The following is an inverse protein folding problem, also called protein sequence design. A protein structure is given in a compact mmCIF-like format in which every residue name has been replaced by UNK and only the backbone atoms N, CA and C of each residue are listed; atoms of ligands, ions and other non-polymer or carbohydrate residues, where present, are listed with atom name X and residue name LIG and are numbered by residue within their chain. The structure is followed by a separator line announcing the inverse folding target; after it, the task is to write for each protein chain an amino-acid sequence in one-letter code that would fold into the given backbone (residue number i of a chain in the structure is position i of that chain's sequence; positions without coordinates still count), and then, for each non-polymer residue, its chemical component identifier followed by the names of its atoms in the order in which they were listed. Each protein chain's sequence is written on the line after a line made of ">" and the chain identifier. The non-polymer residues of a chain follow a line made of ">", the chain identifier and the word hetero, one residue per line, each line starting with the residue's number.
data_IF_885217328288
#
_entry.id   IF_885217328288
#
_cell.length_a   1.000
_cell.length_b   1.000
_cell.length_c   1.000
_cell.angle_alpha   90.00
_cell.angle_beta   90.00
_cell.angle_gamma   90.00
#
_symmetry.space_group_name_H-M   'P 1'
#
loop_
_entity.id
_entity.type
_entity.pdbx_description
1 polymer ?
#
# COMPACT_ATOMS: atom_id res chain seq x y z
N UNK A 1 -0.19 -14.92 -9.76
CA UNK A 1 -0.42 -13.42 -10.37
C UNK A 1 1.05 -12.99 -10.20
N UNK A 2 1.41 -12.23 -10.44
CA UNK A 2 2.41 -10.86 -10.18
C UNK A 2 1.90 -9.68 -9.42
N UNK A 3 2.62 -9.86 -7.73
CA UNK A 3 2.17 -8.96 -7.51
C UNK A 3 1.60 -7.35 -8.00
N UNK A 4 0.68 -6.82 -8.49
CA UNK A 4 0.30 -5.51 -8.99
C UNK A 4 0.81 -4.28 -8.48
N UNK A 5 1.73 -4.29 -6.95
CA UNK A 5 2.70 -3.57 -6.48
C UNK A 5 3.73 -3.39 -7.10
N UNK A 6 3.95 -4.67 -7.17
CA UNK A 6 5.77 -4.53 -7.86
C UNK A 6 6.10 -3.53 -8.81
N UNK A 7 4.69 -3.84 -10.35
CA UNK A 7 5.11 -2.89 -11.26
C UNK A 7 5.37 -1.52 -10.84
N UNK A 8 4.20 -1.40 -9.99
CA UNK A 8 3.66 0.90 -9.81
C UNK A 8 5.29 0.64 -9.23
N UNK A 9 5.93 0.20 -7.99
CA UNK A 9 7.24 0.46 -7.52
C UNK A 9 8.37 0.24 -8.24
N UNK A 10 8.67 -0.70 -9.30
CA UNK A 10 9.18 -0.51 -10.96
C UNK A 10 9.25 0.96 -11.53
N UNK A 11 7.86 1.37 -11.74
CA UNK A 11 7.60 2.41 -12.34
C UNK A 11 8.17 3.50 -11.85
N UNK A 12 7.47 3.86 -10.17
CA UNK A 12 7.61 4.45 -9.77
C UNK A 12 9.98 4.70 -9.40
N UNK A 13 10.60 3.55 -9.54
CA UNK A 13 11.83 3.48 -9.25
C UNK A 13 12.44 4.38 -10.48
N UNK A 14 11.99 3.88 -11.46
CA UNK A 14 12.54 4.11 -13.03
C UNK A 14 11.96 5.72 -13.31
N UNK A 15 10.94 6.33 -12.89
CA UNK A 15 10.71 7.29 -12.88
C UNK A 15 11.76 8.43 -12.12
N UNK A 16 12.08 8.25 -10.88
CA UNK A 16 13.00 8.31 -9.58
C UNK A 16 14.47 8.71 -10.20
N UNK A 17 14.79 7.22 -11.17
CA UNK A 17 15.93 7.27 -11.01
C UNK A 17 16.76 8.16 -12.64
N UNK A 18 15.76 8.66 -12.81
CA UNK A 18 15.65 9.50 -14.34
C UNK A 18 15.33 11.02 -13.87
N UNK A 19 14.73 11.17 -12.54
CA UNK A 19 14.33 12.87 -12.48
C UNK A 19 15.55 13.70 -12.49
N UNK A 20 15.17 14.83 -13.71
CA UNK A 20 16.33 15.54 -13.29
C UNK A 20 16.93 15.51 -14.65
N UNK A 21 17.07 14.56 -15.16
CA UNK A 21 17.46 14.34 -16.89
C UNK A 21 16.70 14.92 -18.14
N UNK A 22 15.46 15.88 -17.79
CA UNK A 22 14.74 16.48 -18.57
C UNK A 22 13.77 15.68 -19.37
N UNK A 23 14.10 14.47 -19.71
CA UNK A 23 12.65 13.38 -19.89
C UNK A 23 13.17 12.50 -19.94
N UNK A 24 12.54 11.71 -19.04
CA UNK A 24 12.64 10.32 -18.36
C UNK A 24 12.00 9.61 -19.22
N UNK A 25 12.84 8.44 -20.01
CA UNK A 25 11.92 7.61 -20.64
C UNK A 25 10.75 6.83 -20.02
N UNK A 26 9.26 7.03 -20.49
CA UNK A 26 8.13 6.24 -19.81
C UNK A 26 8.47 4.78 -19.79
N UNK A 27 7.75 4.18 -18.90
CA UNK A 27 7.25 2.71 -18.75
C UNK A 27 7.28 2.39 -20.26
N UNK A 28 5.98 2.60 -20.99
CA UNK A 28 6.14 1.89 -21.95
C UNK A 28 6.81 2.02 -23.19
N UNK A 29 7.86 3.07 -22.91
CA UNK A 29 8.94 3.24 -23.96
C UNK A 29 10.55 2.42 -23.79
N UNK A 30 10.45 1.39 -22.52
CA UNK A 30 11.18 0.75 -21.97
C UNK A 30 11.03 -0.88 -22.98
N UNK A 31 12.53 -1.28 -23.19
CA UNK A 31 11.90 -3.03 -24.32
C UNK A 31 11.24 -3.82 -22.89
N UNK A 32 10.74 -4.59 -23.87
CA UNK A 32 10.31 -6.14 -22.71
C UNK A 32 11.19 -6.60 -21.76
N UNK A 33 12.28 -6.91 -22.11
CA UNK A 33 13.23 -7.38 -21.34
C UNK A 33 13.39 -5.98 -20.00
N UNK A 34 13.85 -5.11 -20.14
CA UNK A 34 13.94 -3.89 -19.74
C UNK A 34 12.73 -3.78 -18.43
N UNK A 35 11.86 -3.87 -18.60
CA UNK A 35 10.37 -3.83 -18.05
C UNK A 35 10.24 -5.42 -17.37
N UNK A 36 10.75 -6.28 -17.55
CA UNK A 36 10.76 -8.16 -16.94
C UNK A 36 12.05 -7.84 -16.05
N UNK A 37 13.05 -6.67 -16.07
CA UNK A 37 14.61 -7.04 -15.29
C UNK A 37 13.62 -6.31 -13.88
N UNK A 38 13.08 -4.61 -14.62
CA UNK A 38 12.59 -4.08 -13.30
C UNK A 38 11.57 -4.52 -12.33
N UNK A 39 10.91 -4.93 -12.99
CA UNK A 39 9.47 -5.92 -12.24
C UNK A 39 10.61 -7.02 -11.43
N UNK A 40 11.18 -7.66 -12.13
CA UNK A 40 11.52 -8.80 -11.01
C UNK A 40 12.09 -8.23 -10.02
N UNK A 41 13.01 -6.79 -10.04
CA UNK A 41 13.95 -6.22 -8.70
C UNK A 41 13.08 -5.79 -7.92
N UNK A 42 11.89 -5.19 -8.29
CA UNK A 42 11.15 -4.75 -7.45
C UNK A 42 10.27 -5.87 -6.67
N UNK A 43 9.84 -6.75 -7.00
CA UNK A 43 9.14 -8.09 -6.70
C UNK A 43 10.25 -9.20 -5.26
N UNK A 44 11.66 -8.42 -5.65
CA UNK A 44 12.35 -9.09 -4.33
C UNK A 44 12.34 -7.96 -3.18
N UNK A 45 12.39 -6.32 -3.62
CA UNK A 45 12.40 -5.34 -3.12
C UNK A 45 10.73 -5.25 -2.29
N UNK A 46 9.89 -5.60 -2.78
CA UNK A 46 8.62 -5.53 -1.83
C UNK A 46 8.43 -6.96 -0.76
N UNK A 47 8.76 -8.05 -1.46
CA UNK A 47 9.03 -8.75 -0.52
C UNK A 47 9.87 -8.29 0.47
N UNK A 48 11.26 -7.83 0.27
CA UNK A 48 12.10 -7.81 1.60
C UNK A 48 11.52 -7.07 2.59
N UNK A 49 11.03 -5.80 1.90
CA UNK A 49 9.51 -4.74 2.90
C UNK A 49 8.47 -5.06 3.50
N UNK A 50 8.08 -6.39 3.15
CA UNK A 50 7.00 -6.91 3.47
C UNK A 50 7.75 -7.91 4.85
N UNK A 51 8.64 -8.78 4.70
CA UNK A 51 9.24 -9.44 5.77
C UNK A 51 9.90 -8.63 6.64
N UNK A 52 10.39 -7.39 6.41
CA UNK A 52 10.79 -6.23 7.51
C UNK A 52 9.31 -5.35 8.25
N UNK A 53 8.37 -5.93 7.62
CA UNK A 53 7.42 -4.79 8.12
C UNK A 53 7.10 -3.67 8.04
N UNK A 54 7.44 -3.39 6.95
CA UNK A 54 8.06 -2.02 6.15
C UNK A 54 6.73 -1.98 5.10
N UNK A 55 5.76 -2.77 4.82
CA UNK A 55 5.01 -2.75 3.89
C UNK A 55 3.70 -4.16 4.20
N UNK A 56 2.55 -3.56 4.20
CA UNK A 56 1.56 -4.93 4.36
C UNK A 56 1.93 -6.01 3.38
N UNK A 57 1.20 -6.93 3.63
CA UNK A 57 0.97 -8.20 2.71
C UNK A 57 -0.05 -7.75 1.60
N UNK A 58 0.64 -8.03 0.25
CA UNK A 58 -0.79 -7.79 -0.54
C UNK A 58 -2.40 -8.96 -0.93
N UNK A 59 -2.08 -10.07 -0.37
CA UNK A 59 -2.72 -11.09 0.25
C UNK A 59 -3.22 -10.78 1.37
N UNK A 60 -4.98 -11.05 1.41
CA UNK A 60 -5.53 -11.07 2.87
C UNK A 60 -5.28 -12.04 3.36
N UNK A 61 -5.00 -11.98 4.67
CA UNK A 61 -4.99 -13.13 5.55
C UNK A 61 -5.82 -14.15 5.51
N UNK A 62 -7.39 -13.76 5.60
CA UNK A 62 -8.65 -14.53 5.57
C UNK A 62 -9.55 -13.84 4.60
N UNK A 63 -10.35 -14.60 4.09
CA UNK A 63 -11.45 -13.31 3.68
C UNK A 63 -12.57 -12.50 4.73
N UNK A 64 -12.26 -12.44 5.91
CA UNK A 64 -12.74 -12.17 7.20
C UNK A 64 -12.14 -10.90 7.49
N UNK A 65 -10.56 -10.37 7.02
CA UNK A 65 -10.63 -9.77 7.61
C UNK A 65 -10.12 -8.56 6.52
N UNK A 66 -10.80 -7.10 7.08
CA UNK A 66 -10.44 -6.13 6.75
C UNK A 66 -9.67 -5.23 5.71
N UNK A 67 -9.52 -4.52 5.22
CA UNK A 67 -8.14 -3.79 4.47
C UNK A 67 -8.47 -2.00 4.18
N UNK A 68 -7.64 -1.43 4.30
CA UNK A 68 -7.70 -0.23 3.99
C UNK A 68 -6.93 -0.01 3.20
N UNK A 69 -7.77 0.96 2.02
CA UNK A 69 -7.23 1.58 0.47
C UNK A 69 -6.72 2.64 1.11
N UNK A 70 -5.70 3.18 -0.01
CA UNK A 70 -5.76 4.32 -0.63
C UNK A 70 -6.29 5.16 -1.89
N UNK A 71 -6.49 5.89 -1.85
CA UNK A 71 -6.96 5.86 -3.57
C UNK A 71 -6.17 7.24 -4.01
N UNK A 72 -6.41 7.64 -5.20
CA UNK A 72 -5.30 9.08 -6.36
C UNK A 72 -5.13 10.10 -5.40
N UNK A 73 -6.11 10.23 -4.89
CA UNK A 73 -6.18 11.75 -4.28
C UNK A 73 -5.69 11.36 -2.51
N UNK A 74 -5.26 10.97 -1.98
CA UNK A 74 -5.23 10.31 -1.08
C UNK A 74 -5.38 10.31 0.21
N UNK A 75 -6.84 9.85 -0.01
CA UNK A 75 -7.59 9.26 0.96
C UNK A 75 -8.06 7.81 1.30
N UNK A 76 -7.84 7.68 2.49
CA UNK A 76 -8.04 6.73 2.87
C UNK A 76 -9.64 6.16 3.09
N UNK A 77 -9.67 4.11 3.04
CA UNK A 77 -10.97 3.88 2.70
C UNK A 77 -10.93 2.59 3.48
N UNK A 78 -11.68 2.17 4.01
CA UNK A 78 -11.65 0.87 5.21
C UNK A 78 -13.13 0.14 4.31
N UNK A 79 -12.50 -0.79 3.42
CA UNK A 79 -13.11 -2.26 2.79
C UNK A 79 -13.76 -2.98 4.15
N UNK A 80 -15.11 -3.19 4.43
CA UNK A 80 -15.51 -3.97 6.30
C UNK A 80 -16.08 -5.47 5.95
N UNK A 81 -15.48 -6.50 5.56
CA UNK A 81 -16.14 -7.53 5.50
C UNK A 81 -17.22 -8.14 6.30
N UNK A 82 -17.29 -6.86 7.19
CA UNK A 82 -17.81 -7.77 8.36
C UNK A 82 -18.84 -7.29 9.20
N UNK A 83 -19.44 -5.88 8.37
CA UNK A 83 -20.44 -4.95 8.77
C UNK A 83 -21.38 -4.79 7.42
N UNK A 84 -22.54 -4.13 7.77
CA UNK A 84 -23.84 -5.31 7.32
C UNK A 84 -24.04 -6.17 6.37
N UNK A 85 -24.68 -7.32 6.31
CA UNK A 85 -23.79 -8.59 5.03
C UNK A 85 -25.11 -8.00 3.41
N UNK A 86 -25.10 -6.61 4.10
CA UNK A 86 -25.88 -6.22 2.21
C UNK A 86 -25.42 -5.74 1.37
N UNK A 87 -24.15 -5.64 1.75
CA UNK A 87 -22.92 -5.16 0.78
C UNK A 87 -21.91 -6.53 1.06
N UNK A 88 -21.39 -7.20 0.53
CA UNK A 88 -20.24 -8.27 0.43
C UNK A 88 -19.05 -7.62 0.01
N UNK A 89 -19.15 -6.47 -0.36
CA UNK A 89 -18.01 -5.55 -0.64
C UNK A 89 -18.15 -4.06 -0.37
N UNK A 90 -18.58 -3.81 0.85
CA UNK A 90 -18.89 -2.62 1.64
C UNK A 90 -17.38 -1.65 1.95
N UNK A 91 -17.20 -0.76 1.17
CA UNK A 91 -16.06 0.25 1.23
C UNK A 91 -16.60 1.97 1.90
N UNK A 92 -15.83 2.30 2.76
CA UNK A 92 -16.32 3.30 3.28
C UNK A 92 -15.15 4.23 3.41
N UNK A 93 -15.41 5.94 2.69
CA UNK A 93 -14.20 6.61 3.20
C UNK A 93 -14.10 6.83 5.31
N UNK A 94 -12.51 6.54 5.33
CA UNK A 94 -12.23 6.74 6.47
C UNK A 94 -11.84 8.28 6.73
N UNK A 95 -13.18 8.23 7.20
CA UNK A 95 -13.75 10.10 7.72
C UNK A 95 -13.62 10.15 9.46
N UNK A 96 -12.95 10.68 10.19
CA UNK A 96 -12.84 10.78 11.77
C UNK A 96 -14.45 11.94 11.64
N UNK A 97 -15.15 11.44 12.06
CA UNK A 97 -16.45 11.72 12.26
C UNK A 97 -16.56 12.09 13.72
N UNK A 98 -16.16 11.11 14.95
CA UNK A 98 -16.43 11.06 16.30
C UNK A 98 -15.14 11.73 17.21
N UNK A 99 -15.37 12.19 18.01
CA UNK A 99 -14.27 12.50 19.23
C UNK A 99 -13.69 11.55 20.09
N UNK A 100 -14.76 10.08 19.80
CA UNK A 100 -13.87 9.43 20.66
C UNK A 100 -12.48 8.59 19.71
N UNK A 101 -11.47 9.01 19.81
CA UNK A 101 -10.24 8.37 19.53
C UNK A 101 -9.76 7.95 20.84
N UNK A 102 -8.92 6.50 20.97
CA UNK A 102 -8.06 5.94 22.19
C UNK A 102 -6.59 6.96 21.67
N UNK A 103 -6.13 6.96 22.58
CA UNK A 103 -4.70 7.77 23.02
C UNK A 103 -3.97 6.64 22.36
N UNK A 104 -2.75 6.84 21.56
CA UNK A 104 -1.79 6.01 21.02
C UNK A 104 -1.31 5.58 21.91
N UNK A 105 -0.83 6.56 22.98
CA UNK A 105 0.21 6.43 24.22
C UNK A 105 -0.34 5.46 24.86
N UNK A 106 -2.06 5.79 25.68
CA UNK A 106 -1.92 4.69 26.48
C UNK A 106 -2.16 3.10 26.29
N UNK A 107 -2.59 2.81 24.70
CA UNK A 107 -2.38 1.89 24.22
C UNK A 107 -0.75 0.97 24.46
N UNK A 108 -0.22 1.99 23.81
CA UNK A 108 1.40 1.82 24.35
C UNK A 108 2.04 1.28 25.82
N UNK A 109 1.06 1.94 26.56
CA UNK A 109 1.32 1.48 27.97
C UNK A 109 0.63 0.61 28.58
N UNK A 110 -0.32 -0.24 27.85
CA UNK A 110 -0.81 -1.41 27.66
C UNK A 110 -0.42 -2.52 27.10
N UNK A 111 0.81 -2.11 26.58
CA UNK A 111 1.41 -3.26 25.80
C UNK A 111 1.33 -2.92 24.32
N UNK A 112 0.33 -2.50 23.06
CA UNK A 112 0.46 -2.62 22.43
C UNK A 112 1.49 -1.29 21.37
N UNK A 113 2.13 -2.31 20.55
CA UNK A 113 3.09 -1.63 19.51
C UNK A 113 3.07 -1.30 18.16
N UNK A 114 2.95 0.14 18.29
CA UNK A 114 2.81 0.68 17.19
C UNK A 114 4.29 0.67 15.83
N UNK A 115 3.80 0.67 14.87
CA UNK A 115 4.63 0.71 13.76
C UNK A 115 4.37 1.55 12.71
N UNK A 116 5.25 3.01 12.71
CA UNK A 116 5.01 3.59 11.01
C UNK A 116 5.41 3.02 10.48
N UNK A 117 4.68 3.01 9.27
CA UNK A 117 4.14 2.50 7.73
C UNK A 117 4.66 3.79 6.88
N UNK A 118 3.93 4.92 6.98
CA UNK A 118 3.95 6.14 6.19
C UNK A 118 2.94 6.99 6.15
N UNK A 119 3.20 7.96 6.06
CA UNK A 119 2.33 9.34 6.01
C UNK A 119 1.07 9.51 5.05
N UNK A 120 0.25 9.83 4.52
CA UNK A 120 -0.65 10.11 3.37
C UNK A 120 -1.04 11.55 3.74
N UNK A 121 -0.87 12.64 2.54
CA UNK A 121 -1.53 14.15 2.80
C UNK A 121 -2.32 13.87 2.16
#
# INVERSE_FOLDING_TARGET
>A
MPDPRARLLAEHRQRIAHEGTGIPPRWADLSDQDQRILTGEAEEWLRAAVEAGLAPLADRPTDKHDAVWLDDEGWLWGEYQTSPPSHGDAILRLVWESDECSSKRELEEQGVEFRLIGWSQ
#
